data_IF_145460147887
#
_entry.id   IF_145460147887
#
_cell.length_a   1.000
_cell.length_b   1.000
_cell.length_c   1.000
_cell.angle_alpha   90.00
_cell.angle_beta   90.00
_cell.angle_gamma   90.00
#
_symmetry.space_group_name_H-M   'P 1'
#
loop_
_entity.id
_entity.type
_entity.pdbx_description
1 polymer ?
#
# COMPACT_ATOMS: atom_id res chain seq x y z
N UNK A 1 21.41 10.83 -19.70
CA UNK A 1 20.49 10.30 -18.80
C UNK A 1 20.08 10.94 -17.32
N UNK A 2 19.44 11.63 -17.85
CA UNK A 2 18.71 12.59 -16.79
C UNK A 2 17.59 11.71 -15.58
N UNK A 3 18.27 11.36 -14.46
CA UNK A 3 17.27 10.97 -13.29
C UNK A 3 16.61 11.92 -13.37
N UNK A 4 15.31 11.36 -13.43
CA UNK A 4 14.24 12.59 -12.97
C UNK A 4 13.68 11.76 -11.95
N UNK A 5 14.37 12.76 -10.82
CA UNK A 5 13.91 12.61 -9.54
C UNK A 5 12.06 13.38 -9.39
N UNK A 6 11.49 12.09 -9.50
CA UNK A 6 10.17 12.58 -9.21
C UNK A 6 10.24 12.85 -7.65
N UNK A 7 10.06 13.84 -7.41
CA UNK A 7 10.37 14.66 -6.11
C UNK A 7 9.17 13.93 -4.86
N UNK A 8 9.26 13.30 -3.78
CA UNK A 8 8.46 12.67 -3.10
C UNK A 8 7.46 13.52 -2.74
N UNK A 9 7.29 14.76 -2.76
CA UNK A 9 6.36 15.37 -2.35
C UNK A 9 5.31 15.17 -2.92
N UNK A 10 5.34 15.15 -4.54
CA UNK A 10 3.81 14.49 -5.20
C UNK A 10 3.68 13.42 -5.21
N UNK A 11 4.39 12.57 -4.61
CA UNK A 11 3.79 11.22 -4.33
C UNK A 11 3.31 11.20 -2.77
N UNK A 12 3.45 12.60 -1.67
CA UNK A 12 2.84 12.63 -0.98
C UNK A 12 1.26 13.32 -1.03
N UNK A 13 1.26 13.81 -1.89
CA UNK A 13 0.06 15.24 -2.22
C UNK A 13 -1.00 13.93 -3.03
N UNK A 14 -0.68 12.92 -3.88
CA UNK A 14 -1.37 12.57 -5.13
C UNK A 14 -2.37 11.14 -4.00
N UNK A 15 -1.23 10.75 -2.77
CA UNK A 15 -1.41 9.93 -1.82
C UNK A 15 -2.33 10.31 -0.96
N UNK A 16 -2.49 12.00 0.14
CA UNK A 16 -3.01 12.99 0.98
C UNK A 16 -4.64 12.61 0.66
N UNK A 17 -5.07 12.91 -1.26
CA UNK A 17 -5.58 13.05 -1.50
C UNK A 17 -6.55 12.21 -1.47
N UNK A 18 -6.29 10.65 -1.44
CA UNK A 18 -7.15 9.36 -2.28
C UNK A 18 -7.42 9.01 -0.31
N UNK A 19 -7.46 9.40 0.61
CA UNK A 19 -7.02 9.00 2.14
C UNK A 19 -8.26 9.67 2.85
N UNK A 20 -8.40 10.76 2.94
CA UNK A 20 -9.27 11.82 3.57
C UNK A 20 -10.45 10.80 4.08
N UNK A 21 -10.55 10.03 5.14
CA UNK A 21 -12.04 9.52 5.23
C UNK A 21 -11.95 10.42 6.54
N UNK A 22 -13.22 10.74 7.14
CA UNK A 22 -13.31 11.80 8.44
C UNK A 22 -13.89 11.21 9.60
N UNK A 23 -12.62 11.03 10.74
CA UNK A 23 -13.75 10.86 11.79
C UNK A 23 -14.17 12.12 12.25
N UNK A 24 -15.33 12.07 12.75
CA UNK A 24 -16.45 12.70 13.31
C UNK A 24 -16.36 12.39 14.62
N UNK A 25 -16.00 13.08 15.40
CA UNK A 25 -15.45 12.95 17.36
C UNK A 25 -16.80 12.42 17.96
N UNK A 26 -17.61 11.28 17.69
CA UNK A 26 -18.30 11.10 18.92
C UNK A 26 -18.32 9.47 19.35
N UNK A 27 -18.07 8.97 20.93
CA UNK A 27 -18.31 7.61 21.04
C UNK A 27 -16.77 7.51 21.33
N UNK A 28 -15.69 7.13 22.00
CA UNK A 28 -15.03 6.83 23.20
C UNK A 28 -14.60 5.66 22.82
N UNK A 29 -14.57 4.60 21.78
CA UNK A 29 -13.76 3.85 21.67
C UNK A 29 -13.19 3.81 20.45
N UNK A 30 -12.45 4.15 19.93
CA UNK A 30 -11.71 3.74 18.72
C UNK A 30 -9.95 4.02 18.91
N UNK A 31 -9.77 2.98 19.58
CA UNK A 31 -8.49 2.79 19.92
C UNK A 31 -7.72 1.43 19.37
N UNK A 32 -8.01 0.69 18.33
CA UNK A 32 -7.84 -0.23 17.74
C UNK A 32 -6.37 0.18 17.09
N UNK A 33 -5.52 0.29 17.47
CA UNK A 33 -4.22 0.03 16.70
C UNK A 33 -3.73 -1.44 15.94
N UNK A 34 -3.76 -1.44 15.05
CA UNK A 34 -3.07 -2.29 14.02
C UNK A 34 -1.73 -2.16 14.03
N UNK A 35 -0.56 -2.94 13.05
CA UNK A 35 0.64 -2.90 12.91
C UNK A 35 0.49 -3.89 11.39
N UNK A 36 0.97 -3.38 10.36
CA UNK A 36 1.66 -3.64 8.90
C UNK A 36 2.86 -4.68 9.62
N UNK A 37 2.58 -5.72 10.00
CA UNK A 37 3.53 -6.43 10.98
C UNK A 37 4.51 -7.34 9.53
N UNK A 38 3.97 -7.89 8.40
CA UNK A 38 4.39 -8.58 7.05
C UNK A 38 4.21 -7.85 5.67
N UNK A 39 5.00 -7.26 5.50
CA UNK A 39 4.72 -6.48 3.93
C UNK A 39 6.29 -7.10 2.63
N UNK A 40 5.70 -7.62 1.69
CA UNK A 40 6.37 -8.42 0.93
C UNK A 40 5.70 -8.50 -0.42
N UNK A 41 7.16 -7.91 -1.50
CA UNK A 41 6.21 -8.01 -2.77
C UNK A 41 7.80 -9.18 -3.40
N UNK A 42 7.43 -10.10 -4.00
CA UNK A 42 7.88 -11.21 -4.56
C UNK A 42 6.87 -11.83 -5.60
N UNK A 43 8.57 -12.09 -7.36
CA UNK A 43 9.93 -12.02 -7.30
C UNK A 43 10.44 -10.42 -6.99
N UNK A 44 11.42 -10.51 -6.32
CA UNK A 44 12.35 -9.13 -6.77
C UNK A 44 13.74 -9.04 -6.56
N UNK A 45 14.62 -8.82 -7.90
CA UNK A 45 13.93 -8.23 -9.18
C UNK A 45 13.07 -9.59 -9.81
N UNK A 46 12.12 -8.70 -10.46
CA UNK A 46 11.01 -9.91 -11.34
C UNK A 46 11.49 -9.15 -12.76
N UNK A 47 11.04 -10.26 -13.92
CA UNK A 47 10.87 -10.19 -15.19
C UNK A 47 10.25 -9.60 -16.35
N UNK A 48 10.42 -8.39 -16.72
CA UNK A 48 8.95 -7.91 -17.57
C UNK A 48 7.94 -8.98 -18.45
N UNK A 49 6.71 -8.91 -17.86
CA UNK A 49 5.69 -9.63 -17.79
C UNK A 49 5.12 -10.87 -16.98
N UNK A 50 6.52 -10.74 -15.51
CA UNK A 50 6.22 -11.83 -14.71
C UNK A 50 4.94 -11.09 -14.05
N UNK A 51 4.73 -12.60 -13.30
CA UNK A 51 3.33 -12.04 -12.44
C UNK A 51 4.16 -11.89 -10.88
N UNK A 52 3.82 -10.52 -10.31
CA UNK A 52 4.54 -10.44 -9.25
C UNK A 52 3.27 -10.72 -7.78
N UNK A 53 3.76 -11.60 -6.88
CA UNK A 53 2.98 -11.22 -5.58
C UNK A 53 3.17 -10.69 -4.48
N UNK A 54 2.58 -9.79 -4.31
CA UNK A 54 2.29 -8.63 -2.95
C UNK A 54 1.64 -9.51 -2.06
N UNK A 55 2.23 -9.36 -0.51
CA UNK A 55 1.59 -10.19 0.51
C UNK A 55 2.12 -9.69 1.87
N UNK A 56 0.43 -9.38 2.83
CA UNK A 56 1.16 -8.47 3.86
C UNK A 56 0.02 -9.09 4.62
N UNK A 57 0.77 -9.34 6.26
CA UNK A 57 -0.16 -9.53 7.70
C UNK A 57 -0.50 -8.67 8.59
N UNK A 58 -0.80 -8.17 9.08
CA UNK A 58 -1.39 -7.22 9.75
C UNK A 58 -1.56 -7.87 11.44
N UNK A 59 -1.06 -7.39 12.50
CA UNK A 59 -0.95 -7.82 13.56
C UNK A 59 -2.30 -6.65 14.37
N UNK A 60 -3.38 -7.04 14.41
CA UNK A 60 -4.55 -6.41 15.21
C UNK A 60 -4.47 -7.43 16.36
N UNK A 61 -4.44 -6.30 17.51
CA UNK A 61 -4.77 -6.57 18.97
C UNK A 61 -6.32 -6.16 19.21
N UNK A 62 -6.58 -5.80 18.79
CA UNK A 62 -8.51 -5.91 18.47
C UNK A 62 -9.20 -6.05 17.47
N UNK A 63 -10.25 -6.57 17.56
CA UNK A 63 -11.26 -7.64 16.26
C UNK A 63 -11.57 -5.92 15.49
N UNK A 64 -11.32 -5.16 15.32
CA UNK A 64 -11.18 -4.17 14.45
C UNK A 64 -10.58 -4.75 12.89
N UNK A 65 -11.16 -4.21 11.82
CA UNK A 65 -11.12 -4.92 10.10
C UNK A 65 -10.56 -3.10 9.91
N UNK A 66 -9.32 -3.18 9.60
CA UNK A 66 -8.39 -2.17 8.54
C UNK A 66 -9.25 -2.06 7.35
N UNK A 67 -9.13 -0.91 6.53
CA UNK A 67 -9.30 -0.82 4.96
C UNK A 67 -7.82 -0.96 4.38
N UNK A 68 -7.82 -1.79 4.05
CA UNK A 68 -6.10 -1.73 3.08
C UNK A 68 -6.12 -1.75 1.73
N UNK A 69 -5.20 -0.74 0.78
CA UNK A 69 -5.25 -0.46 -0.52
C UNK A 69 -3.86 -0.58 -0.49
N UNK A 70 -3.40 -1.15 -2.11
CA UNK A 70 -2.15 -1.62 -2.45
C UNK A 70 -2.25 -0.73 -3.76
N UNK A 71 -1.27 -0.12 -3.75
CA UNK A 71 -1.01 0.88 -4.90
C UNK A 71 0.59 0.44 -5.26
N UNK A 72 0.37 0.23 -6.98
CA UNK A 72 0.90 0.17 -7.70
C UNK A 72 1.71 1.06 -8.25
N UNK A 73 2.93 1.89 -7.88
CA UNK A 73 3.18 3.24 -8.55
C UNK A 73 4.43 3.26 -10.01
N UNK A 74 4.28 3.01 -11.21
CA UNK A 74 5.28 2.89 -12.25
C UNK A 74 5.29 4.86 -12.70
N UNK A 75 6.71 4.38 -13.73
CA UNK A 75 6.58 5.75 -14.34
C UNK A 75 5.67 6.10 -15.19
N UNK A 76 4.67 5.14 -15.65
CA UNK A 76 3.63 5.58 -16.84
C UNK A 76 2.45 5.80 -15.69
N UNK A 77 2.48 5.58 -14.84
CA UNK A 77 0.96 5.72 -14.01
C UNK A 77 0.91 5.31 -12.57
N UNK A 78 0.05 5.21 -11.84
CA UNK A 78 -0.25 4.57 -10.70
C UNK A 78 -2.08 3.69 -10.58
N UNK A 79 -1.33 2.43 -10.33
CA UNK A 79 -2.67 1.43 -10.27
C UNK A 79 -2.84 1.02 -8.91
N UNK A 80 -4.38 1.52 -8.50
CA UNK A 80 -4.35 1.35 -7.23
C UNK A 80 -5.60 -0.20 -7.03
N UNK A 81 -4.91 -0.96 -6.55
CA UNK A 81 -5.55 -2.29 -6.07
C UNK A 81 -6.06 -1.70 -4.59
N UNK A 82 -7.38 -2.26 -4.63
CA UNK A 82 -8.26 -1.79 -3.29
C UNK A 82 -8.56 -3.15 -2.75
N UNK A 83 -7.89 -3.76 -1.51
CA UNK A 83 -8.28 -4.22 -1.19
C UNK A 83 -8.99 -4.62 0.23
N UNK A 84 -10.44 -5.20 0.58
CA UNK A 84 -11.39 -4.88 1.66
C UNK A 84 -10.66 -5.69 2.99
N UNK A 85 -11.19 -5.20 3.77
CA UNK A 85 -11.32 -5.50 5.28
C UNK A 85 -10.12 -7.34 5.40
N UNK A 86 -9.35 -6.89 5.81
CA UNK A 86 -8.84 -8.60 5.88
C UNK A 86 -7.29 -8.41 6.42
N UNK A 87 -7.50 -9.55 7.63
CA UNK A 87 -6.05 -9.25 8.75
C UNK A 87 -4.57 -9.60 7.92
N UNK A 88 -4.93 -10.83 6.79
CA UNK A 88 -3.93 -10.96 5.74
C UNK A 88 -4.73 -10.95 4.29
N UNK A 89 -3.43 -10.77 3.85
CA UNK A 89 -3.96 -10.85 2.06
C UNK A 89 -2.98 -10.72 0.79
N UNK A 90 -3.12 -10.95 -0.11
CA UNK A 90 -2.73 -11.03 -1.25
C UNK A 90 -2.73 -10.15 -2.37
N UNK A 91 -2.38 -9.94 -3.56
CA UNK A 91 -2.54 -9.28 -4.75
C UNK A 91 -1.19 -9.44 -5.44
N UNK A 92 -1.88 -9.96 -6.77
CA UNK A 92 -0.87 -9.90 -7.86
C UNK A 92 -1.02 -8.99 -8.91
N UNK A 93 -0.01 -8.36 -9.17
CA UNK A 93 0.50 -7.74 -10.98
C UNK A 93 1.42 -7.98 -11.51
N UNK A 94 1.07 -7.73 -13.03
CA UNK A 94 2.47 -8.31 -14.11
C UNK A 94 2.97 -6.88 -14.04
N UNK A 95 4.54 -7.70 -14.03
CA UNK A 95 5.45 -6.51 -13.95
C UNK A 95 5.62 -6.36 -15.02
N UNK A 96 6.29 -4.95 -15.51
CA UNK A 96 5.99 -4.20 -16.55
C UNK A 96 7.28 -3.36 -17.23
N UNK A 97 7.81 -2.67 -15.87
CA UNK A 97 8.82 -1.26 -15.55
C UNK A 97 8.87 -1.91 -14.15
N UNK A 98 10.02 -1.00 -13.92
CA UNK A 98 10.29 -0.85 -12.12
C UNK A 98 9.53 0.21 -11.48
N UNK A 99 8.94 -0.33 -10.43
CA UNK A 99 7.60 0.02 -9.98
C UNK A 99 7.73 0.56 -8.01
N UNK A 100 7.02 1.60 -7.71
CA UNK A 100 6.93 1.17 -6.11
C UNK A 100 5.94 0.88 -5.62
N UNK A 101 5.66 -0.22 -4.61
CA UNK A 101 4.56 -0.96 -4.19
C UNK A 101 4.36 -0.35 -2.76
N UNK A 102 3.52 -0.15 -2.58
CA UNK A 102 2.67 1.02 -1.08
C UNK A 102 1.48 0.14 -0.62
N UNK A 103 1.66 -0.15 0.28
CA UNK A 103 0.18 -0.56 1.25
C UNK A 103 -0.19 0.56 1.68
N UNK A 104 -1.11 0.88 2.34
CA UNK A 104 -1.70 2.11 3.07
C UNK A 104 -3.02 0.99 3.84
N UNK A 105 -3.31 1.03 5.24
CA UNK A 105 -4.09 0.44 5.71
C UNK A 105 -4.45 1.58 6.80
N UNK A 106 -6.04 1.87 6.75
CA UNK A 106 -6.33 2.85 7.26
C UNK A 106 -7.79 2.47 8.31
N UNK A 107 -8.03 2.85 8.85
CA UNK A 107 -9.44 2.88 9.96
C UNK A 107 -10.32 3.90 9.98
N UNK A 108 -11.64 3.65 9.88
CA UNK A 108 -12.89 4.92 9.58
C UNK A 108 -12.65 5.30 10.87
N UNK A 109 -11.76 5.39 12.08
CA UNK A 109 -11.79 6.45 13.78
C UNK A 109 -10.46 6.31 14.00
N UNK A 110 -9.27 6.46 12.87
CA UNK A 110 -8.25 6.85 13.02
C UNK A 110 -6.92 5.79 13.17
N UNK A 111 -6.07 5.72 13.05
CA UNK A 111 -5.21 4.56 12.96
C UNK A 111 -4.42 4.12 11.44
N UNK A 112 -3.33 4.99 10.50
CA UNK A 112 -2.96 4.78 9.51
C UNK A 112 -1.29 4.56 9.69
N UNK A 113 -1.40 3.33 8.52
CA UNK A 113 0.20 2.55 8.46
C UNK A 113 0.32 2.61 7.04
N UNK A 114 1.46 2.85 6.52
CA UNK A 114 1.60 2.57 5.12
C UNK A 114 3.10 2.43 5.60
N UNK A 115 3.11 1.27 4.49
CA UNK A 115 4.70 0.45 4.06
C UNK A 115 4.97 0.46 2.53
N UNK A 116 6.12 0.67 2.33
CA UNK A 116 6.26 1.11 0.62
C UNK A 116 7.58 -0.14 0.59
N UNK A 117 7.83 -0.73 -0.79
CA UNK A 117 8.54 -1.59 -1.60
C UNK A 117 8.96 -1.23 -3.03
N UNK A 118 10.37 -1.39 -2.92
CA UNK A 118 10.54 -0.71 -4.62
C UNK A 118 10.53 -2.45 -4.98
N UNK A 119 9.64 -2.27 -6.46
CA UNK A 119 9.95 -3.71 -7.07
C UNK A 119 11.07 -3.24 -8.68
N UNK A 120 12.01 -4.12 -8.55
CA UNK A 120 13.32 -3.78 -9.66
C UNK A 120 12.64 -4.82 -10.64
N UNK A 121 12.84 -4.42 -12.02
CA UNK A 121 12.03 -5.02 -13.31
C UNK A 121 13.19 -5.32 -14.30
N UNK A 122 14.29 -6.70 -14.57
CA UNK A 122 14.66 -6.60 -15.59
C UNK A 122 14.26 -6.75 -16.85
N UNK A 123 14.60 -6.97 -17.79
CA UNK A 123 14.45 -7.09 -19.58
C UNK A 123 14.64 -8.97 -19.51
#
# INVERSE_FOLDING_TARGET
MRALRITAAVFSLALTLVFTSGCDELLNGCLAVFTIEEFNVSPNPATAGQSVLVTWELLNEESTFPHCNVAVITPGGTELIAIDRTDSGSVSFTATEDATVAIDCSQLCGGDEMKVRELMVTE
#
